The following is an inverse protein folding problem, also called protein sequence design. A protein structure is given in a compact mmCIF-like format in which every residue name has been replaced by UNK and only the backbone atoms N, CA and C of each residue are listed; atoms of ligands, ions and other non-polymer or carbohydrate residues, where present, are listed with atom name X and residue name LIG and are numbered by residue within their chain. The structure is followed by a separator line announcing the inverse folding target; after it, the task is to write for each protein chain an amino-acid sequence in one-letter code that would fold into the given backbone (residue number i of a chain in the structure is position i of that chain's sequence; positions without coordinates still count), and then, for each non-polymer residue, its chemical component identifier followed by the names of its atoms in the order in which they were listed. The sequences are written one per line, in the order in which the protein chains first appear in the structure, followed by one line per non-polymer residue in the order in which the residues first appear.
data_IF_626234069788
#
_entry.id   IF_626234069788
#
_cell.length_a   1.000
_cell.length_b   1.000
_cell.length_c   1.000
_cell.angle_alpha   90.00
_cell.angle_beta   90.00
_cell.angle_gamma   90.00
#
_symmetry.space_group_name_H-M   'P 1'
#
loop_
_entity.id
_entity.type
_entity.pdbx_description
1 polymer ?
#
# COMPACT_ATOMS: atom_id res chain seq x y z
N UNK A 1 9.61 61.47 35.33
CA UNK A 1 10.13 60.54 34.10
C UNK A 1 9.22 59.37 34.66
N UNK A 2 8.00 58.91 34.32
CA UNK A 2 7.63 57.94 34.55
C UNK A 2 7.79 56.51 33.21
N UNK A 3 8.03 55.72 34.07
CA UNK A 3 8.35 54.52 33.27
C UNK A 3 7.34 53.85 32.99
N UNK A 4 6.73 53.48 32.07
CA UNK A 4 6.12 53.51 31.14
C UNK A 4 6.54 51.21 31.15
N UNK A 5 5.48 51.18 32.72
CA UNK A 5 5.88 49.23 32.72
C UNK A 5 4.58 48.50 31.37
N UNK A 6 5.38 47.88 30.72
CA UNK A 6 4.75 46.98 29.37
C UNK A 6 4.19 45.95 30.38
N UNK A 7 3.06 45.19 30.00
CA UNK A 7 2.15 44.68 30.87
C UNK A 7 3.13 43.30 29.84
N UNK A 8 3.91 42.58 30.65
CA UNK A 8 4.74 40.96 30.42
C UNK A 8 3.01 39.93 29.60
N UNK A 9 1.85 40.24 30.31
CA UNK A 9 0.69 39.42 30.02
C UNK A 9 0.70 39.66 28.27
N UNK A 10 0.66 40.78 27.89
CA UNK A 10 0.64 41.03 26.35
C UNK A 10 1.16 40.51 25.41
N UNK A 11 2.59 40.21 25.83
CA UNK A 11 3.46 39.53 24.95
C UNK A 11 3.23 38.17 25.02
N UNK A 12 3.06 37.34 25.97
CA UNK A 12 2.94 35.91 26.95
C UNK A 12 1.30 35.77 25.60
N UNK A 13 0.33 36.12 25.50
CA UNK A 13 -0.59 36.30 24.62
C UNK A 13 -0.76 36.41 22.68
N UNK A 14 0.52 37.32 22.45
CA UNK A 14 0.73 37.32 21.29
C UNK A 14 1.63 36.00 20.93
N UNK A 15 2.66 35.57 21.54
CA UNK A 15 3.30 33.99 21.47
C UNK A 15 2.40 33.17 21.54
N UNK A 16 1.37 33.00 22.25
CA UNK A 16 0.47 31.62 22.23
C UNK A 16 -0.51 31.49 20.64
N UNK A 17 -0.57 32.88 20.47
CA UNK A 17 -1.68 32.66 18.94
C UNK A 17 -0.35 32.20 17.89
N UNK A 18 0.68 32.78 17.84
CA UNK A 18 1.66 32.67 16.70
C UNK A 18 1.61 31.03 16.61
N UNK A 19 1.31 29.55 17.94
CA UNK A 19 1.73 28.47 17.99
C UNK A 19 0.61 27.79 17.30
N UNK A 20 -0.58 28.03 16.58
CA UNK A 20 -1.50 27.41 16.19
C UNK A 20 -1.12 26.68 15.15
N UNK A 21 -0.18 25.68 15.07
CA UNK A 21 -0.04 24.86 13.70
C UNK A 21 -1.58 24.06 13.86
N UNK A 22 -2.27 24.34 13.20
CA UNK A 22 -3.49 23.65 12.52
C UNK A 22 -2.79 22.58 11.98
N UNK A 23 -3.40 21.23 12.17
CA UNK A 23 -2.93 20.13 11.45
C UNK A 23 -3.56 19.79 10.33
N UNK A 24 -3.02 19.69 9.17
CA UNK A 24 -3.67 20.42 7.77
C UNK A 24 -4.64 19.36 7.41
N UNK A 25 -5.68 19.39 6.89
CA UNK A 25 -6.47 18.35 6.89
C UNK A 25 -6.28 17.85 5.34
N UNK A 26 -5.81 16.44 5.22
CA UNK A 26 -5.54 15.97 4.01
C UNK A 26 -6.63 14.90 3.79
N UNK A 27 -7.23 15.85 2.87
CA UNK A 27 -8.86 14.84 2.13
C UNK A 27 -8.28 13.83 1.27
N UNK A 28 -7.45 13.31 1.24
CA UNK A 28 -6.50 11.94 0.80
C UNK A 28 -7.43 10.82 1.63
N UNK A 29 -6.87 11.01 2.76
CA UNK A 29 -7.24 10.24 3.76
C UNK A 29 -8.68 9.77 4.48
N UNK A 30 -9.35 10.91 3.82
CA UNK A 30 -10.72 10.41 4.76
C UNK A 30 -11.59 9.80 3.80
N UNK A 31 -12.21 8.91 4.54
CA UNK A 31 -13.03 7.34 2.91
C UNK A 31 -14.39 8.43 2.83
N UNK A 32 -14.51 9.06 3.31
CA UNK A 32 -16.26 9.91 2.76
C UNK A 32 -15.50 10.77 1.49
N UNK A 33 -14.16 10.99 1.00
CA UNK A 33 -14.90 11.67 0.10
C UNK A 33 -14.46 10.71 -1.37
N UNK A 34 -15.12 11.55 -2.84
CA UNK A 34 -14.99 10.74 -3.79
C UNK A 34 -13.70 10.49 -4.28
N UNK A 35 -13.01 9.14 -4.62
CA UNK A 35 -11.88 8.85 -5.19
C UNK A 35 -11.18 9.74 -6.33
N UNK A 36 -11.93 9.94 -7.05
CA UNK A 36 -11.09 11.39 -7.80
C UNK A 36 -10.26 12.16 -6.80
N UNK A 37 -11.58 12.89 -5.62
CA UNK A 37 -10.84 14.05 -5.04
C UNK A 37 -9.72 13.86 -4.09
N UNK A 38 -9.78 12.23 -3.56
CA UNK A 38 -8.67 11.81 -2.89
C UNK A 38 -7.34 11.69 -3.79
N UNK A 39 -7.63 11.02 -4.88
CA UNK A 39 -6.51 10.97 -6.01
C UNK A 39 -5.94 12.39 -6.27
N UNK A 40 -6.65 13.56 -6.48
CA UNK A 40 -6.24 14.57 -6.86
C UNK A 40 -5.69 15.62 -5.74
N UNK A 41 -5.88 15.09 -4.41
CA UNK A 41 -5.74 15.77 -3.55
C UNK A 41 -3.83 15.18 -3.17
N UNK A 42 -3.83 14.02 -3.12
CA UNK A 42 -2.45 12.95 -3.26
C UNK A 42 -1.87 13.53 -3.65
N UNK A 43 -2.27 13.29 -5.45
CA UNK A 43 -1.23 13.78 -6.56
C UNK A 43 -0.39 14.98 -6.36
N UNK A 44 -1.49 16.13 -5.67
CA UNK A 44 -0.77 17.40 -5.25
C UNK A 44 0.17 17.75 -4.59
N UNK A 45 0.89 16.37 -3.47
CA UNK A 45 0.86 16.27 -2.22
C UNK A 45 2.07 15.95 -2.37
N UNK A 46 2.30 14.93 -3.84
CA UNK A 46 3.40 14.08 -3.94
C UNK A 46 4.98 14.73 -4.64
N UNK A 47 5.76 14.36 -4.07
CA UNK A 47 6.89 14.69 -5.19
C UNK A 47 6.87 13.97 -6.56
N UNK A 48 8.59 14.45 -7.10
CA UNK A 48 8.32 14.04 -8.29
C UNK A 48 9.09 12.52 -7.89
N UNK A 49 9.86 12.40 -7.04
CA UNK A 49 10.42 10.79 -6.39
C UNK A 49 9.07 10.09 -6.19
N UNK A 50 8.30 10.84 -5.11
CA UNK A 50 7.00 9.57 -4.62
C UNK A 50 6.23 9.12 -6.11
N UNK A 51 5.99 10.18 -6.95
CA UNK A 51 5.48 9.42 -8.18
C UNK A 51 6.14 8.56 -8.92
N UNK A 52 7.69 8.70 -8.97
CA UNK A 52 8.43 7.04 -9.69
C UNK A 52 8.21 6.15 -8.72
N UNK A 53 8.32 6.46 -7.36
CA UNK A 53 8.16 5.33 -6.46
C UNK A 53 7.01 4.24 -6.52
N UNK A 54 5.60 5.28 -6.90
CA UNK A 54 4.49 4.87 -6.87
C UNK A 54 4.60 3.96 -8.39
N UNK A 55 5.08 3.97 -9.22
CA UNK A 55 5.44 3.43 -10.81
C UNK A 55 6.13 2.58 -11.14
N UNK A 56 7.02 1.76 -9.40
CA UNK A 56 8.28 1.11 -9.45
C UNK A 56 7.32 0.11 -8.84
N UNK A 57 7.36 -1.01 -9.32
CA UNK A 57 7.25 -2.65 -8.82
C UNK A 57 8.87 -3.20 -8.89
N UNK A 58 9.01 -3.78 -7.29
CA UNK A 58 10.01 -4.65 -7.37
C UNK A 58 9.56 -5.82 -6.88
N UNK A 59 10.92 -6.79 -7.23
CA UNK A 59 10.45 -8.09 -6.40
C UNK A 59 10.94 -8.59 -5.49
N UNK A 60 10.14 -9.37 -4.60
CA UNK A 60 10.57 -9.14 -3.27
C UNK A 60 11.96 -9.28 -2.39
N UNK A 61 12.90 -10.46 -2.96
CA UNK A 61 14.16 -10.80 -2.61
C UNK A 61 15.21 -9.74 -2.29
N UNK A 62 14.55 -7.92 -3.05
CA UNK A 62 15.48 -7.08 -3.68
C UNK A 62 14.60 -5.80 -2.56
N UNK A 63 13.22 -6.55 -1.71
CA UNK A 63 12.70 -5.25 -0.46
C UNK A 63 13.41 -5.13 0.30
N UNK A 64 13.04 -4.01 1.43
CA UNK A 64 13.71 -4.07 2.63
C UNK A 64 13.11 -3.08 2.82
N UNK A 65 12.83 -2.93 4.25
CA UNK A 65 11.83 -1.73 4.85
C UNK A 65 13.04 -0.34 4.58
N UNK A 66 14.24 -0.06 4.55
CA UNK A 66 14.87 0.91 4.02
C UNK A 66 14.70 1.29 2.68
N UNK A 67 14.41 0.55 1.47
CA UNK A 67 14.54 0.56 0.00
C UNK A 67 12.81 1.10 0.12
N UNK A 68 12.18 0.50 0.76
CA UNK A 68 10.68 0.51 0.83
C UNK A 68 10.41 2.20 0.94
N UNK A 69 10.78 3.03 1.98
CA UNK A 69 10.79 4.16 2.46
C UNK A 69 11.55 4.79 1.90
N UNK A 70 13.07 4.75 1.31
CA UNK A 70 13.81 5.53 0.91
C UNK A 70 13.28 5.90 -0.82
N UNK A 71 12.83 4.97 -1.31
CA UNK A 71 12.54 5.05 -2.92
C UNK A 71 10.94 4.92 -3.13
N UNK A 72 10.10 5.06 -1.76
CA UNK A 72 8.46 5.43 -2.10
C UNK A 72 7.74 4.05 -2.86
N UNK A 73 8.57 3.22 -3.11
CA UNK A 73 7.69 1.64 -3.88
C UNK A 73 6.76 1.66 -3.70
N UNK A 74 5.56 1.55 -4.76
CA UNK A 74 4.38 1.59 -4.88
C UNK A 74 4.34 0.00 -5.41
N UNK A 75 5.09 -0.89 -5.66
CA UNK A 75 4.35 -2.05 -5.24
C UNK A 75 5.35 -3.06 -5.38
N UNK A 76 4.96 -4.50 -4.54
CA UNK A 76 5.88 -5.65 -4.89
C UNK A 76 5.12 -6.62 -5.62
N UNK A 77 6.17 -7.68 -5.88
CA UNK A 77 5.56 -9.07 -6.47
C UNK A 77 6.70 -10.04 -5.96
N UNK A 78 5.82 -11.24 -5.78
CA UNK A 78 6.41 -12.38 -5.97
C UNK A 78 6.35 -12.99 -7.10
N UNK A 79 7.34 -13.34 -8.13
CA UNK A 79 8.03 -14.23 -9.37
C UNK A 79 7.31 -15.38 -8.63
N UNK A 80 7.24 -16.20 -9.93
CA UNK A 80 7.51 -17.83 -9.91
C UNK A 80 8.49 -18.54 -8.89
N UNK A 81 7.90 -19.26 -7.75
CA UNK A 81 8.76 -19.85 -7.18
C UNK A 81 9.76 -19.09 -6.04
N UNK A 82 9.25 -17.54 -6.19
CA UNK A 82 9.61 -16.61 -4.84
C UNK A 82 8.76 -16.55 -3.58
N UNK A 83 9.02 -17.48 -2.81
CA UNK A 83 8.03 -17.97 -1.27
C UNK A 83 9.05 -17.49 -0.25
N UNK A 84 8.43 -17.24 0.48
CA UNK A 84 9.02 -17.22 2.15
C UNK A 84 9.58 -17.71 2.82
N UNK A 85 9.43 -19.29 2.45
CA UNK A 85 10.26 -20.44 2.82
C UNK A 85 9.64 -21.39 1.92
N UNK A 86 10.32 -22.76 2.13
CA UNK A 86 9.85 -24.07 1.59
C UNK A 86 8.39 -24.03 2.42
N UNK A 87 7.33 -25.09 1.62
CA UNK A 87 5.99 -25.13 1.97
C UNK A 87 5.55 -24.09 2.62
N UNK A 88 5.70 -22.57 2.51
CA UNK A 88 5.10 -21.40 3.44
C UNK A 88 3.32 -21.50 3.15
N UNK A 89 3.29 -21.38 4.35
CA UNK A 89 1.71 -21.46 4.46
C UNK A 89 1.27 -19.88 4.59
N UNK A 90 -0.02 -19.60 4.74
CA UNK A 90 -0.92 -18.32 3.90
C UNK A 90 -0.92 -17.63 5.66
N UNK A 91 -0.52 -17.59 6.21
CA UNK A 91 0.18 -17.13 7.74
C UNK A 91 1.48 -16.52 7.41
N UNK A 92 2.22 -16.99 7.20
CA UNK A 92 4.10 -16.84 6.68
C UNK A 92 4.15 -16.01 5.18
N UNK A 93 2.91 -15.97 4.43
CA UNK A 93 2.52 -14.74 3.47
C UNK A 93 2.50 -13.70 4.18
N UNK A 94 1.30 -13.50 5.15
CA UNK A 94 0.95 -12.39 5.76
C UNK A 94 1.65 -12.02 6.76
N UNK A 95 3.04 -12.85 7.52
CA UNK A 95 3.81 -12.51 8.05
C UNK A 95 4.93 -12.07 7.44
N UNK A 96 4.91 -12.05 6.37
CA UNK A 96 6.37 -12.02 5.20
C UNK A 96 5.97 -10.35 4.79
N UNK A 97 4.68 -10.19 4.26
CA UNK A 97 3.96 -8.69 3.87
C UNK A 97 3.87 -7.81 5.07
N UNK A 98 3.47 -7.75 5.80
CA UNK A 98 3.34 -6.98 6.97
C UNK A 98 4.20 -6.08 6.85
N UNK A 99 5.23 -6.47 7.59
CA UNK A 99 6.85 -5.56 7.31
C UNK A 99 6.59 -4.37 6.26
N UNK A 100 6.33 -4.95 5.04
CA UNK A 100 6.76 -4.13 3.92
C UNK A 100 5.96 -2.94 3.90
N UNK A 101 4.66 -3.35 4.11
CA UNK A 101 3.40 -2.59 4.17
C UNK A 101 3.86 -1.86 5.42
N UNK A 102 4.03 -2.28 6.80
CA UNK A 102 4.21 -0.99 7.65
C UNK A 102 5.43 -0.10 7.13
N UNK A 103 6.12 -0.42 6.36
CA UNK A 103 7.51 0.32 5.67
C UNK A 103 6.93 1.04 5.09
N UNK A 104 6.10 1.09 4.30
CA UNK A 104 5.63 1.85 3.45
C UNK A 104 4.52 3.14 3.71
N UNK A 105 3.72 2.63 4.27
CA UNK A 105 2.64 3.37 5.78
C UNK A 105 3.43 4.26 6.81
N UNK A 106 4.84 4.05 6.89
CA UNK A 106 5.93 4.57 7.35
C UNK A 106 6.39 6.15 6.99
N UNK A 107 5.73 5.59 5.49
CA UNK A 107 6.56 7.35 4.88
C UNK A 107 5.72 8.86 4.91
N UNK A 108 6.10 9.33 4.67
CA UNK A 108 5.59 10.77 4.59
C UNK A 108 4.18 11.08 4.35
N UNK A 109 3.93 10.62 3.61
CA UNK A 109 2.06 10.41 2.27
C UNK A 109 1.27 9.12 3.20
N UNK A 110 2.85 8.13 3.73
CA UNK A 110 2.13 6.66 3.75
C UNK A 110 0.90 6.23 3.00
N UNK A 111 1.50 6.24 1.77
CA UNK A 111 0.52 5.21 1.06
C UNK A 111 0.80 4.09 1.03
N UNK A 112 -0.06 3.03 0.88
CA UNK A 112 0.06 1.58 0.71
C UNK A 112 0.98 1.34 -0.20
N UNK A 113 1.17 -0.23 -0.75
CA UNK A 113 1.88 -0.44 -1.84
C UNK A 113 0.73 -1.30 -1.50
N UNK A 114 0.72 -2.24 -2.70
CA UNK A 114 0.22 -3.29 -3.70
C UNK A 114 0.88 -4.53 -3.71
N UNK A 115 0.51 -5.81 -2.94
CA UNK A 115 1.38 -6.89 -3.35
C UNK A 115 1.06 -7.98 -4.82
N UNK A 116 1.43 -7.84 -5.53
CA UNK A 116 1.45 -8.44 -6.95
C UNK A 116 1.82 -10.40 -6.89
N UNK A 117 1.55 -11.12 -7.44
CA UNK A 117 1.26 -12.65 -7.33
C UNK A 117 1.20 -12.98 -8.72
N UNK A 118 1.83 -14.05 -9.05
CA UNK A 118 1.13 -14.77 -10.22
C UNK A 118 0.45 -16.01 -9.71
N UNK A 119 -1.47 -15.92 -9.33
CA UNK A 119 -2.20 -16.48 -9.42
C UNK A 119 -3.58 -17.11 -10.52
N UNK A 120 -2.36 -17.99 -11.30
CA UNK A 120 -3.15 -17.95 -12.86
C UNK A 120 -3.84 -18.89 -13.13
N UNK A 121 -3.99 -20.08 -11.72
CA UNK A 121 -4.92 -21.28 -11.57
C UNK A 121 -5.30 -21.44 -9.84
N UNK A 122 -5.73 -20.97 -9.40
CA UNK A 122 -5.61 -20.79 -7.93
C UNK A 122 -4.17 -19.73 -7.32
N UNK A 123 -4.45 -19.72 -5.98
CA UNK A 123 -2.64 -19.54 -5.29
C UNK A 123 -1.91 -20.25 -5.52
N UNK A 124 -1.34 -20.89 -6.82
CA UNK A 124 -0.54 -21.60 -6.91
C UNK A 124 1.22 -21.61 -6.26
N UNK A 125 1.69 -20.36 -5.69
CA UNK A 125 2.48 -19.99 -4.66
C UNK A 125 2.55 -20.40 -3.18
N UNK A 126 1.23 -20.46 -2.81
CA UNK A 126 1.14 -20.67 -1.50
C UNK A 126 0.99 -22.42 -1.43
N UNK A 127 1.55 -23.00 -0.61
CA UNK A 127 1.57 -24.18 -0.10
C UNK A 127 0.65 -24.79 0.17
N UNK A 128 -0.35 -25.95 -0.15
CA UNK A 128 -1.43 -26.50 -0.21
C UNK A 128 -2.93 -25.73 -0.40
N UNK A 129 -2.50 -24.91 -1.08
CA UNK A 129 -3.57 -23.91 -1.90
C UNK A 129 -4.27 -24.91 -3.37
N UNK A 130 -5.95 -25.08 -3.27
CA UNK A 130 -6.41 -25.13 -4.20
C UNK A 130 -5.92 -25.04 -5.71
N UNK A 131 -5.49 -25.83 -6.39
CA UNK A 131 -4.75 -25.49 -7.65
C UNK A 131 -5.98 -26.35 -8.84
N UNK A 132 -6.33 -25.25 -9.81
CA UNK A 132 -7.75 -25.48 -10.59
C UNK A 132 -6.44 -25.41 -12.06
N UNK A 133 -7.92 -26.31 -12.98
CA UNK A 133 -7.02 -26.64 -14.20
C UNK A 133 -6.76 -25.28 -14.85
N UNK A 134 -5.36 -25.65 -15.83
CA UNK A 134 -5.39 -24.28 -16.45
C UNK A 134 -6.02 -23.29 -17.33
N UNK A 135 -5.55 -22.67 -17.85
CA UNK A 135 -6.89 -21.71 -19.04
C UNK A 135 -7.51 -22.63 -20.26
N UNK A 136 -6.05 -23.44 -20.41
CA UNK A 136 -6.92 -24.42 -21.60
C UNK A 136 -8.16 -25.61 -21.36
N UNK A 137 -7.52 -25.90 -20.34
CA UNK A 137 -8.66 -27.01 -19.39
C UNK A 137 -9.84 -26.53 -19.35
N UNK A 138 -9.84 -25.20 -19.02
CA UNK A 138 -11.24 -24.45 -18.43
C UNK A 138 -11.85 -23.66 -19.52
N UNK A 139 -11.31 -23.40 -20.91
CA UNK A 139 -11.74 -23.32 -22.03
C UNK A 139 -12.23 -24.10 -22.91
N UNK A 140 -11.84 -25.69 -22.41
CA UNK A 140 -12.38 -27.06 -22.74
C UNK A 140 -13.78 -26.95 -22.21
N UNK A 141 -14.15 -26.62 -21.34
CA UNK A 141 -15.45 -26.49 -20.68
C UNK A 141 -16.30 -25.87 -21.51
N UNK A 142 -16.13 -24.97 -22.10
CA UNK A 142 -16.91 -24.27 -22.37
C UNK A 142 -18.25 -23.49 -21.38
N UNK A 143 -17.94 -23.35 -20.05
CA UNK A 143 -18.47 -22.72 -18.69
C UNK A 143 -17.68 -21.61 -18.44
N UNK A 144 -18.48 -20.57 -18.90
CA UNK A 144 -17.99 -19.24 -18.87
C UNK A 144 -18.30 -18.49 -17.34
N UNK A 145 -19.09 -19.43 -16.63
CA UNK A 145 -19.67 -18.89 -15.18
C UNK A 145 -18.62 -20.02 -14.42
N UNK A 146 -18.27 -20.72 -14.43
CA UNK A 146 -17.01 -21.19 -13.90
C UNK A 146 -15.75 -20.70 -13.00
N UNK A 147 -15.46 -19.67 -14.49
CA UNK A 147 -14.22 -18.91 -14.43
C UNK A 147 -14.49 -17.58 -13.62
N UNK A 148 -15.85 -17.19 -12.95
CA UNK A 148 -16.04 -16.29 -11.83
C UNK A 148 -16.35 -16.93 -10.93
N UNK A 149 -16.37 -17.91 -10.66
CA UNK A 149 -16.37 -18.60 -9.29
C UNK A 149 -15.25 -19.05 -8.77
N UNK A 150 -14.17 -19.64 -10.11
CA UNK A 150 -12.98 -20.26 -9.63
C UNK A 150 -11.76 -18.79 -9.22
N UNK A 151 -12.15 -17.42 -9.71
CA UNK A 151 -11.62 -16.20 -9.58
C UNK A 151 -12.03 -15.91 -8.44
N UNK A 152 -13.44 -16.13 -7.84
CA UNK A 152 -13.84 -15.75 -6.47
C UNK A 152 -13.32 -16.53 -5.47
N UNK A 153 -12.88 -17.64 -5.48
CA UNK A 153 -12.36 -18.59 -4.67
C UNK A 153 -11.03 -18.29 -4.01
N UNK A 154 -9.90 -18.02 -5.18
CA UNK A 154 -8.77 -17.65 -5.13
C UNK A 154 -8.23 -16.19 -4.22
N UNK A 155 -8.94 -15.05 -4.51
CA UNK A 155 -8.64 -14.18 -3.74
C UNK A 155 -8.87 -13.71 -2.12
N UNK A 156 -8.43 -15.26 -1.32
CA UNK A 156 -8.61 -14.85 -0.15
C UNK A 156 -7.83 -13.67 0.92
N UNK A 157 -7.15 -12.61 0.22
CA UNK A 157 -5.98 -12.24 0.73
C UNK A 157 -5.62 -11.00 -0.50
N UNK A 158 -5.86 -9.99 0.05
CA UNK A 158 -5.51 -8.66 -0.70
C UNK A 158 -4.56 -8.21 -1.76
N UNK A 159 -4.60 -9.41 -2.53
CA UNK A 159 -3.37 -9.24 -3.26
C UNK A 159 -3.83 -8.74 -4.39
N UNK A 160 -3.18 -7.84 -5.49
CA UNK A 160 -3.48 -7.58 -6.73
C UNK A 160 -3.06 -8.62 -7.75
N UNK A 161 -4.27 -9.72 -8.32
CA UNK A 161 -3.70 -10.27 -9.54
C UNK A 161 -3.31 -9.67 -10.69
N UNK A 162 -1.63 -9.75 -10.67
CA UNK A 162 -0.50 -9.05 -11.74
C UNK A 162 -0.62 -10.19 -12.57
N UNK A 163 -1.58 -10.25 -13.37
CA UNK A 163 -1.71 -11.17 -14.61
C UNK A 163 -2.68 -10.71 -16.00
#
# INVERSE_FOLDING_TARGET
MAARRIPMLGLVFLLCWAATTQAEYMKYKDPKRSLNVRIKDLMKRMTLAEKIGQMTQIERANASSGVLKDYFIGSILSGGGSVPAPQASAKDWVEMITPFQKACLSTRLGIPMIYGIDAVHGHNNVYNATIFPHNIGLGATRQAFYMSHIDSCSLGLDFSMIC
#
